data_IF_615401820486
#
_entry.id   IF_615401820486
#
_cell.length_a   1.000
_cell.length_b   1.000
_cell.length_c   1.000
_cell.angle_alpha   90.00
_cell.angle_beta   90.00
_cell.angle_gamma   90.00
#
_symmetry.space_group_name_H-M   'P 1'
#
loop_
_entity.id
_entity.type
_entity.pdbx_description
1 polymer ?
#
# COMPACT_ATOMS: atom_id res chain seq x y z
N UNK A 1 8.48 5.50 -23.31
CA UNK A 1 7.66 4.36 -23.14
C UNK A 1 6.72 5.61 -21.89
N UNK A 2 5.61 5.09 -21.32
CA UNK A 2 4.45 6.12 -20.08
C UNK A 2 5.11 5.17 -19.27
N UNK A 3 5.48 5.98 -17.80
CA UNK A 3 5.48 5.62 -17.05
C UNK A 3 4.08 5.03 -16.08
N UNK A 4 4.06 3.81 -15.44
CA UNK A 4 3.18 3.63 -14.92
C UNK A 4 3.50 3.41 -13.45
N UNK A 5 2.98 4.94 -12.39
CA UNK A 5 3.41 4.58 -11.17
C UNK A 5 2.20 4.12 -10.38
N UNK A 6 2.23 3.37 -9.39
CA UNK A 6 1.62 2.49 -8.27
C UNK A 6 1.92 2.67 -6.91
N UNK A 7 1.77 3.85 -5.54
CA UNK A 7 1.97 3.58 -4.57
C UNK A 7 0.57 3.84 -3.69
N UNK A 8 0.57 3.63 -2.54
CA UNK A 8 -0.31 3.52 -1.68
C UNK A 8 0.07 3.98 -0.14
N UNK A 9 -0.62 4.14 0.53
CA UNK A 9 -0.55 4.22 1.96
C UNK A 9 -1.36 3.71 2.75
N UNK A 10 -0.90 3.28 4.06
CA UNK A 10 -1.97 2.10 4.83
C UNK A 10 -2.58 3.61 5.96
N UNK A 11 -4.29 3.25 5.72
CA UNK A 11 -4.74 4.28 6.59
C UNK A 11 -4.61 4.15 7.93
N UNK A 12 -3.64 3.97 9.12
CA UNK A 12 -3.31 3.69 10.11
C UNK A 12 -2.20 4.93 11.00
N UNK A 13 -3.52 4.88 12.07
CA UNK A 13 -3.31 6.38 13.18
C UNK A 13 -2.88 7.67 12.31
N UNK A 14 -2.65 8.68 13.06
CA UNK A 14 -2.60 9.99 12.59
C UNK A 14 -1.15 10.30 11.16
N UNK A 15 -1.30 10.55 10.22
CA UNK A 15 -0.57 11.16 9.00
C UNK A 15 0.51 11.95 10.24
N UNK A 16 1.85 11.99 9.47
CA UNK A 16 2.55 12.80 10.56
C UNK A 16 3.38 13.24 9.36
N UNK A 17 4.07 13.78 9.06
CA UNK A 17 5.17 14.64 8.71
C UNK A 17 6.18 13.68 7.90
N UNK A 18 6.92 13.28 8.28
CA UNK A 18 7.34 11.77 7.46
C UNK A 18 6.62 10.96 6.86
N UNK A 19 5.34 10.62 6.78
CA UNK A 19 4.63 9.95 5.60
C UNK A 19 4.40 11.10 4.49
N UNK A 20 4.15 12.85 4.94
CA UNK A 20 4.28 13.28 4.01
C UNK A 20 5.48 13.64 3.15
N UNK A 21 6.69 13.85 4.10
CA UNK A 21 7.82 14.13 2.95
C UNK A 21 8.57 12.44 2.72
N UNK A 22 7.92 11.17 3.34
CA UNK A 22 8.67 10.28 2.37
C UNK A 22 7.97 9.39 1.69
N UNK A 23 6.65 9.87 1.44
CA UNK A 23 5.54 9.51 0.11
C UNK A 23 4.75 10.46 -0.49
N UNK A 24 3.97 11.32 0.04
CA UNK A 24 2.93 12.17 -0.84
C UNK A 24 3.57 13.35 -1.54
N UNK A 25 4.43 14.05 -0.83
CA UNK A 25 5.43 14.83 -1.54
C UNK A 25 5.92 14.40 -2.86
N UNK A 26 6.23 12.79 -2.60
CA UNK A 26 6.87 12.39 -3.87
C UNK A 26 5.65 11.99 -4.86
N UNK A 27 4.55 11.70 -4.59
CA UNK A 27 3.49 11.12 -5.17
C UNK A 27 2.62 12.28 -6.15
N UNK A 28 2.94 13.79 -5.45
CA UNK A 28 2.95 15.11 -6.09
C UNK A 28 3.66 15.63 -7.04
N UNK A 29 5.00 15.44 -6.68
CA UNK A 29 6.26 15.36 -7.68
C UNK A 29 6.05 14.82 -9.09
N UNK A 30 5.42 13.35 -9.23
CA UNK A 30 5.56 12.23 -10.15
C UNK A 30 3.77 12.69 -10.49
N UNK A 31 2.93 13.24 -10.54
CA UNK A 31 2.24 13.52 -10.93
C UNK A 31 2.12 14.62 -11.75
N UNK A 32 3.57 15.31 -11.66
CA UNK A 32 3.31 16.49 -12.38
C UNK A 32 4.74 16.24 -13.47
N UNK A 33 5.12 15.26 -13.49
CA UNK A 33 6.08 14.77 -14.72
C UNK A 33 5.71 14.40 -15.86
N UNK A 34 5.70 15.07 -17.06
CA UNK A 34 6.01 14.44 -18.20
C UNK A 34 5.34 12.83 -18.52
N UNK A 35 4.80 12.86 -18.99
CA UNK A 35 4.61 11.17 -19.52
C UNK A 35 4.39 9.85 -18.28
N UNK A 36 4.02 10.52 -17.12
CA UNK A 36 3.69 9.53 -15.76
C UNK A 36 2.18 9.30 -15.79
N UNK A 37 1.58 8.43 -15.35
CA UNK A 37 0.31 7.88 -15.34
C UNK A 37 0.48 7.27 -13.61
N UNK A 38 -0.11 7.84 -12.95
CA UNK A 38 -0.03 7.83 -11.64
C UNK A 38 -1.26 7.11 -11.05
N UNK A 39 -1.13 6.13 -9.61
CA UNK A 39 -2.44 5.06 -9.31
C UNK A 39 -2.12 5.41 -7.80
N UNK A 40 -2.61 6.39 -6.80
CA UNK A 40 -2.72 6.57 -5.56
C UNK A 40 -3.49 5.61 -4.91
N UNK A 41 -3.53 4.62 -4.28
CA UNK A 41 -4.42 3.68 -3.41
C UNK A 41 -4.11 3.91 -1.69
N UNK A 42 -5.33 4.13 -1.34
CA UNK A 42 -5.67 3.63 0.11
C UNK A 42 -5.43 2.69 0.04
N UNK A 43 -4.74 1.61 1.07
CA UNK A 43 -4.48 0.43 1.47
C UNK A 43 -5.45 -0.01 2.49
N UNK A 44 -6.28 0.07 2.39
CA UNK A 44 -6.99 -0.59 3.51
C UNK A 44 -7.32 -2.31 3.75
N UNK A 45 -7.03 -2.87 3.14
CA UNK A 45 -6.74 -4.56 2.91
C UNK A 45 -5.56 -4.66 3.44
N UNK A 46 -4.19 -3.93 3.51
CA UNK A 46 -2.84 -4.01 4.19
C UNK A 46 -3.48 -3.32 5.75
N UNK A 47 -4.22 -2.28 6.03
CA UNK A 47 -4.54 -2.19 7.42
C UNK A 47 -5.02 -3.07 8.55
N UNK A 48 -6.07 -3.91 7.58
CA UNK A 48 -6.99 -4.68 8.37
C UNK A 48 -6.00 -5.88 8.65
N UNK A 49 -4.83 -6.31 7.96
CA UNK A 49 -3.59 -7.51 8.32
C UNK A 49 -3.60 -7.34 9.95
N UNK A 50 -3.59 -6.26 10.80
CA UNK A 50 -3.15 -6.36 12.12
C UNK A 50 -4.91 -5.74 12.63
N UNK A 51 -5.64 -5.70 13.63
CA UNK A 51 -6.70 -5.68 14.35
C UNK A 51 -6.96 -4.15 14.42
N UNK A 52 -8.04 -4.08 13.66
CA UNK A 52 -8.57 -2.08 13.83
C UNK A 52 -9.78 -2.39 14.21
N UNK A 53 -10.34 -1.02 14.64
CA UNK A 53 -11.75 -1.03 14.73
C UNK A 53 -12.11 -0.57 13.64
N UNK A 54 -13.24 -0.72 13.33
CA UNK A 54 -14.06 -0.15 12.06
C UNK A 54 -14.34 0.67 11.89
N UNK A 55 -14.67 1.85 13.05
CA UNK A 55 -15.09 3.46 12.53
C UNK A 55 -14.08 4.57 12.50
N UNK A 56 -12.86 3.57 13.71
CA UNK A 56 -11.64 4.51 13.21
C UNK A 56 -10.77 4.32 11.85
N UNK A 57 -10.84 2.60 11.46
CA UNK A 57 -10.69 2.97 10.11
C UNK A 57 -11.39 3.42 8.96
N UNK A 58 -12.61 3.95 9.13
CA UNK A 58 -13.61 4.40 7.70
C UNK A 58 -12.63 6.22 8.36
N UNK A 59 -12.65 6.10 9.63
CA UNK A 59 -12.04 7.53 9.66
C UNK A 59 -10.79 7.99 9.18
N UNK A 60 -9.94 6.89 9.46
CA UNK A 60 -8.87 7.19 9.05
C UNK A 60 -8.53 7.38 7.49
N UNK A 61 -9.20 6.24 6.53
CA UNK A 61 -9.44 6.36 5.04
C UNK A 61 -9.62 7.49 4.77
N UNK A 62 -10.70 8.49 4.95
CA UNK A 62 -11.19 9.74 5.20
C UNK A 62 -10.19 10.79 5.10
N UNK A 63 -9.58 10.60 6.32
CA UNK A 63 -8.27 11.79 6.58
C UNK A 63 -7.17 11.04 5.67
N UNK A 64 -6.94 9.99 5.47
CA UNK A 64 -6.17 9.96 4.10
C UNK A 64 -6.06 10.40 2.26
N UNK A 65 -7.27 10.11 2.92
CA UNK A 65 -7.37 10.93 1.22
C UNK A 65 -7.39 12.32 1.23
N UNK A 66 -8.09 12.45 2.39
CA UNK A 66 -8.06 14.08 2.45
C UNK A 66 -7.26 14.95 2.20
N UNK A 67 -5.72 14.08 2.98
CA UNK A 67 -4.25 14.63 3.10
C UNK A 67 -3.55 14.45 1.80
N UNK A 68 -4.41 13.71 0.70
CA UNK A 68 -3.72 13.42 -0.46
C UNK A 68 -3.63 14.86 -1.44
N UNK A 69 -5.19 15.11 -1.06
CA UNK A 69 -5.91 16.16 -1.77
C UNK A 69 -5.12 17.29 -1.38
N UNK A 70 -5.46 18.20 -0.30
CA UNK A 70 -4.82 18.92 0.84
C UNK A 70 -3.32 19.17 0.31
N UNK A 71 -2.42 17.80 -0.20
CA UNK A 71 -1.12 17.47 -0.42
C UNK A 71 -0.49 18.25 -1.58
N UNK A 72 -2.12 18.54 -2.48
CA UNK A 72 -1.32 18.87 -3.92
C UNK A 72 -2.06 17.60 -5.15
N UNK A 73 -2.52 16.49 -4.74
CA UNK A 73 -2.36 15.45 -5.38
C UNK A 73 -4.01 15.84 -6.28
N UNK A 74 -4.02 15.67 -7.68
CA UNK A 74 -4.97 15.86 -8.29
C UNK A 74 -5.93 14.96 -8.95
N UNK A 75 -6.83 14.77 -8.55
CA UNK A 75 -7.60 13.45 -8.90
C UNK A 75 -7.98 13.64 -10.18
N UNK A 76 -7.80 14.77 -11.33
CA UNK A 76 -7.66 14.86 -13.02
C UNK A 76 -6.01 14.48 -13.49
N UNK A 77 -5.53 14.18 -12.77
CA UNK A 77 -4.14 13.99 -13.43
C UNK A 77 -3.80 12.41 -12.53
N UNK A 78 -3.91 12.30 -11.82
CA UNK A 78 -3.54 10.71 -11.00
C UNK A 78 -5.29 10.08 -10.56
N UNK A 79 -5.07 8.67 -10.87
CA UNK A 79 -6.10 8.01 -9.80
C UNK A 79 -5.91 7.64 -9.02
N UNK A 80 -7.15 8.36 -7.43
CA UNK A 80 -7.03 7.92 -6.44
C UNK A 80 -7.96 7.06 -6.16
N UNK A 81 -7.77 5.91 -5.17
CA UNK A 81 -8.93 5.18 -4.92
C UNK A 81 -8.77 4.36 -3.57
N UNK A 82 -9.69 3.94 -2.94
CA UNK A 82 -9.43 3.06 -1.53
C UNK A 82 -9.59 1.58 -2.16
N UNK A 83 -8.40 0.78 -1.91
CA UNK A 83 -7.96 -0.80 -2.65
C UNK A 83 -9.05 -1.52 -2.80
N UNK A 84 -10.15 -1.30 -1.17
CA UNK A 84 -11.46 -2.80 -1.46
C UNK A 84 -12.63 -2.08 -1.91
N UNK A 85 -12.23 -1.37 -2.59
CA UNK A 85 -13.61 -0.77 -4.03
C UNK A 85 -12.86 -1.56 -5.68
N UNK A 86 -12.02 -2.16 -5.26
CA UNK A 86 -11.41 -3.08 -6.43
C UNK A 86 -11.11 -4.45 -6.18
N UNK A 87 -12.60 -5.14 -6.51
CA UNK A 87 -12.10 -6.70 -6.05
C UNK A 87 -11.17 -7.50 -6.43
N UNK A 88 -10.58 -7.35 -7.83
CA UNK A 88 -9.05 -7.69 -8.22
C UNK A 88 -7.91 -7.47 -7.52
N UNK A 89 -8.13 -7.05 -6.32
CA UNK A 89 -6.76 -6.92 -5.72
C UNK A 89 -6.94 -8.26 -4.76
N UNK A 90 -7.73 -8.56 -4.03
CA UNK A 90 -8.08 -9.60 -3.27
C UNK A 90 -8.06 -10.80 -4.01
N UNK A 91 -8.86 -10.73 -5.34
CA UNK A 91 -8.99 -12.12 -6.41
C UNK A 91 -7.79 -12.42 -7.12
N UNK A 92 -6.45 -11.37 -7.15
CA UNK A 92 -5.53 -11.14 -7.84
C UNK A 92 -4.34 -12.03 -6.58
N UNK A 93 -4.62 -11.44 -5.02
CA UNK A 93 -3.77 -12.17 -4.24
C UNK A 93 -4.31 -13.32 -3.53
N UNK A 94 -5.39 -13.85 -4.06
CA UNK A 94 -5.94 -15.50 -4.02
C UNK A 94 -4.93 -16.24 -5.09
N UNK A 95 -4.87 -15.49 -6.14
CA UNK A 95 -4.67 -16.57 -7.58
C UNK A 95 -3.01 -16.71 -7.52
N UNK A 96 -2.44 -15.46 -6.65
CA UNK A 96 -0.91 -15.89 -6.80
C UNK A 96 -0.66 -16.35 -5.36
N UNK A 97 -1.91 -16.74 -4.52
CA UNK A 97 -0.90 -17.64 -3.28
C UNK A 97 -1.25 -18.41 -4.07
N UNK A 98 -2.01 -19.05 -4.52
CA UNK A 98 -2.43 -20.64 -4.73
C UNK A 98 -0.80 -20.87 -5.48
N UNK A 99 0.00 -19.84 -6.03
CA UNK A 99 1.74 -20.26 -6.71
C UNK A 99 2.64 -19.88 -5.81
N UNK A 100 2.28 -19.50 -5.06
CA UNK A 100 3.24 -18.68 -3.93
C UNK A 100 3.87 -19.95 -3.26
N UNK A 101 5.32 -19.80 -2.56
CA UNK A 101 5.79 -20.57 -1.65
C UNK A 101 6.11 -20.36 -0.54
N UNK A 102 5.84 -21.13 0.48
CA UNK A 102 5.93 -20.56 2.12
C UNK A 102 7.48 -20.31 2.23
N UNK A 103 8.33 -21.14 1.59
CA UNK A 103 10.05 -20.62 1.83
C UNK A 103 10.28 -19.21 1.09
N UNK A 104 9.41 -18.15 0.57
CA UNK A 104 9.46 -17.22 -0.29
C UNK A 104 8.85 -16.09 1.44
N UNK A 105 7.76 -16.29 1.71
CA UNK A 105 7.16 -15.82 2.78
C UNK A 105 8.04 -15.69 4.19
N UNK A 106 8.85 -17.28 4.26
CA UNK A 106 9.59 -17.01 5.36
C UNK A 106 10.84 -16.03 5.46
N UNK A 107 10.88 -15.50 4.41
CA UNK A 107 12.28 -14.95 4.14
C UNK A 107 12.15 -13.49 4.72
N UNK A 108 10.30 -12.97 4.51
CA UNK A 108 10.09 -11.61 5.04
C UNK A 108 10.11 -11.51 6.31
N UNK A 109 10.84 -10.03 6.41
CA UNK A 109 11.80 -9.71 7.67
C UNK A 109 10.51 -9.05 8.07
N UNK A 110 9.69 -8.49 7.62
CA UNK A 110 8.06 -7.36 8.46
C UNK A 110 7.27 -8.14 9.12
N UNK A 111 6.82 -9.51 8.64
CA UNK A 111 6.11 -10.38 9.27
C UNK A 111 6.82 -10.56 10.83
N UNK A 112 8.03 -10.68 10.79
CA UNK A 112 9.27 -11.50 11.92
C UNK A 112 8.70 -9.92 13.05
N UNK A 113 9.20 -8.62 12.30
CA UNK A 113 8.51 -7.79 12.74
C UNK A 113 7.36 -7.36 13.60
N UNK A 114 6.42 -7.42 12.35
CA UNK A 114 5.14 -6.81 12.98
C UNK A 114 4.57 -8.05 14.18
N UNK A 115 4.71 -9.18 13.72
CA UNK A 115 4.54 -10.66 14.56
C UNK A 115 4.70 -10.57 16.26
N UNK A 116 5.98 -9.97 16.38
CA UNK A 116 6.52 -9.86 17.84
C UNK A 116 7.06 -11.01 18.76
N UNK A 117 6.52 -11.40 19.58
CA UNK A 117 7.32 -12.88 20.37
C UNK A 117 6.20 -13.35 20.30
N UNK A 118 5.30 -13.50 19.75
CA UNK A 118 3.71 -14.22 19.90
C UNK A 118 3.21 -14.50 18.11
N UNK A 119 4.17 -15.18 17.90
CA UNK A 119 3.87 -15.55 16.09
C UNK A 119 2.71 -16.16 15.76
N UNK A 120 2.09 -16.81 16.86
CA UNK A 120 0.80 -17.61 16.72
C UNK A 120 -0.39 -16.86 16.79
N UNK A 121 -0.27 -15.74 17.24
CA UNK A 121 -1.02 -14.59 17.43
C UNK A 121 -1.64 -13.71 16.34
N UNK A 122 -0.30 -13.72 15.57
CA UNK A 122 -0.17 -13.09 14.35
C UNK A 122 -1.56 -14.22 13.03
N UNK A 123 -1.83 -12.67 12.25
CA UNK A 123 -3.16 -13.12 11.41
C UNK A 123 -2.45 -13.64 10.29
N UNK A 124 -3.45 -14.53 9.73
CA UNK A 124 -2.32 -14.76 8.39
C UNK A 124 -2.43 -13.95 7.43
N UNK A 125 -3.51 -13.09 7.33
CA UNK A 125 -3.45 -11.57 5.78
C UNK A 125 -2.19 -11.43 6.87
N UNK A 126 -1.31 -11.05 7.81
CA UNK A 126 -0.31 -10.43 8.59
C UNK A 126 1.02 -11.48 7.33
N UNK A 127 1.05 -12.83 7.17
CA UNK A 127 1.86 -13.62 6.94
C UNK A 127 1.95 -13.53 5.28
N UNK A 128 0.67 -13.37 4.67
CA UNK A 128 0.81 -13.52 3.09
C UNK A 128 0.35 -11.92 2.88
N UNK A 129 0.48 -10.90 3.30
CA UNK A 129 0.33 -9.42 2.15
C UNK A 129 1.43 -9.17 1.49
N UNK A 130 2.33 -9.79 1.12
CA UNK A 130 3.45 -9.88 0.17
C UNK A 130 2.62 -10.09 -0.75
N UNK A 131 1.87 -11.13 -0.68
CA UNK A 131 1.06 -11.44 -2.09
C UNK A 131 -0.07 -10.60 -2.44
N UNK A 132 -0.79 -9.99 -1.35
CA UNK A 132 -1.50 -8.67 -2.06
C UNK A 132 -1.10 -7.77 -2.41
N UNK A 133 0.57 -6.90 -1.90
CA UNK A 133 1.55 -6.52 -2.33
C UNK A 133 1.55 -6.69 -3.60
N UNK A 134 2.20 -7.53 -3.98
CA UNK A 134 2.18 -8.18 -5.61
C UNK A 134 1.21 -8.08 -6.37
N UNK A 135 -0.03 -8.53 -5.93
CA UNK A 135 -1.39 -8.13 -6.92
C UNK A 135 -1.55 -7.08 -7.17
N UNK A 136 -1.09 -5.90 -5.80
CA UNK A 136 -1.31 -4.70 -6.43
C UNK A 136 -1.16 -3.86 -7.79
N UNK A 137 0.61 -4.09 -7.44
CA UNK A 137 1.80 -3.87 -8.46
C UNK A 137 1.29 -4.49 -10.26
N UNK A 138 1.07 -5.37 -10.28
CA UNK A 138 0.80 -6.14 -11.31
C UNK A 138 -0.57 -6.02 -11.98
N UNK A 139 -1.46 -5.71 -11.24
CA UNK A 139 -2.85 -5.42 -11.89
C UNK A 139 -2.62 -4.72 -12.86
N UNK A 140 -2.09 -3.47 -12.49
CA UNK A 140 -1.73 -1.89 -13.07
C UNK A 140 -0.92 -1.75 -14.63
N UNK A 141 -0.06 -2.90 -14.39
CA UNK A 141 1.16 -2.92 -15.40
C UNK A 141 2.37 -2.13 -14.55
N UNK A 142 2.30 -1.78 -13.46
CA UNK A 142 3.48 -1.28 -12.68
C UNK A 142 4.46 -1.11 -12.89
N UNK A 143 5.41 0.16 -13.49
CA UNK A 143 6.71 -0.04 -14.00
C UNK A 143 7.53 0.42 -13.06
N UNK A 144 6.98 1.42 -12.17
CA UNK A 144 7.64 2.32 -11.19
C UNK A 144 6.64 2.15 -9.73
N UNK A 145 7.46 1.87 -8.61
CA UNK A 145 7.01 1.65 -6.89
C UNK A 145 7.62 2.85 -6.26
N UNK A 146 7.36 3.48 -6.53
CA UNK A 146 7.83 4.88 -5.22
C UNK A 146 7.77 4.21 -4.07
N UNK A 147 8.47 3.93 -3.57
CA UNK A 147 8.93 3.40 -1.65
C UNK A 147 9.13 4.43 -0.77
N UNK A 148 8.49 4.56 -0.10
CA UNK A 148 8.49 5.71 1.19
C UNK A 148 10.05 5.16 1.98
N UNK A 149 11.04 6.11 2.27
CA UNK A 149 12.74 5.67 2.34
C UNK A 149 12.36 5.53 4.11
N UNK A 150 11.53 4.86 4.66
CA UNK A 150 11.33 4.57 6.17
C UNK A 150 11.16 3.55 6.08
N UNK A 151 10.82 2.35 5.14
CA UNK A 151 10.73 0.50 5.33
C UNK A 151 11.65 0.17 4.60
N UNK A 152 12.37 0.67 3.48
CA UNK A 152 13.32 -0.11 3.04
C UNK A 152 15.24 0.92 3.14
N UNK A 153 15.31 -0.27 4.57
CA UNK A 153 16.94 -0.34 4.52
C UNK A 153 16.94 -2.22 4.10
N UNK A 154 17.07 -1.99 2.46
CA UNK A 154 17.58 -3.57 1.69
C UNK A 154 18.47 -3.50 2.13
N UNK A 155 19.12 -4.51 3.09
CA UNK A 155 20.48 -5.06 3.31
C UNK A 155 20.03 -7.01 2.52
#
# INVERSE_FOLDING_TARGET
MIKKIFSGVQPTGNLHLGNYLGAIKNFVNFQNQEKAECIYCVVDLHAITVKQDPSELKNSIRETTATYLASGLDFKKSVIFKQSDVPSHSEGSWILGCTAKMGWLNRMTQFKEKAGKDKEKASIGLYIYPILMAADILLYDTTHVPVSYTHLRAH
#
